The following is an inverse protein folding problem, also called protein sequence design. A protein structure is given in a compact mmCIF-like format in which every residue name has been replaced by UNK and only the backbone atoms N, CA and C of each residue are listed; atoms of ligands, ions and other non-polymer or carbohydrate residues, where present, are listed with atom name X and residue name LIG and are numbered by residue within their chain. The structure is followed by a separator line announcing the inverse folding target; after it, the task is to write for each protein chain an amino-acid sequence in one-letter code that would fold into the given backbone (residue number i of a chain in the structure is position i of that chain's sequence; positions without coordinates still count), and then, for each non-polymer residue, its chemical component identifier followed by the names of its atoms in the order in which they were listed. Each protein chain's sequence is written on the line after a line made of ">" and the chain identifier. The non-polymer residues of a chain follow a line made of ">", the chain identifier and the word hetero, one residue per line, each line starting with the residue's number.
data_IF_297951898851
#
_entry.id   IF_297951898851
#
_cell.length_a   1.000
_cell.length_b   1.000
_cell.length_c   1.000
_cell.angle_alpha   90.00
_cell.angle_beta   90.00
_cell.angle_gamma   90.00
#
_symmetry.space_group_name_H-M   'P 1'
#
loop_
_entity.id
_entity.type
_entity.pdbx_description
1 polymer ?
#
# COMPACT_ATOMS: atom_id res chain seq x y z
N UNK A 1 -2.22 15.00 -9.82
CA UNK A 1 -2.84 14.46 -8.72
C UNK A 1 -1.82 14.45 -7.82
N UNK A 2 -0.52 13.61 -7.76
CA UNK A 2 0.40 13.91 -6.56
C UNK A 2 0.98 15.69 -6.14
N UNK A 3 0.55 16.21 -7.31
CA UNK A 3 0.66 17.82 -6.89
C UNK A 3 -0.18 18.62 -6.63
N UNK A 4 -1.28 17.77 -6.42
CA UNK A 4 -2.82 18.74 -6.01
C UNK A 4 -2.23 18.16 -4.52
N UNK A 5 -2.09 16.92 -4.15
CA UNK A 5 -1.73 16.35 -2.95
C UNK A 5 -1.12 17.36 -2.16
N UNK A 6 0.15 17.61 -2.60
CA UNK A 6 1.45 18.62 -2.55
C UNK A 6 0.67 20.01 -2.26
N UNK A 7 -0.17 20.45 -2.85
CA UNK A 7 -0.24 21.94 -2.76
C UNK A 7 -1.07 21.76 -1.78
N UNK A 8 -2.21 20.65 -1.58
CA UNK A 8 -3.75 21.18 -0.61
C UNK A 8 -2.74 20.90 1.09
N UNK A 9 -1.45 20.21 0.77
CA UNK A 9 -0.66 19.71 2.64
C UNK A 9 -0.56 20.90 2.72
N UNK A 10 0.73 22.40 2.05
CA UNK A 10 1.19 23.55 1.79
C UNK A 10 0.27 24.25 2.21
N UNK A 11 -1.02 24.71 1.68
CA UNK A 11 -2.03 25.80 1.66
C UNK A 11 -2.94 25.49 3.06
N UNK A 12 -3.06 24.12 3.48
CA UNK A 12 -4.08 23.95 4.72
C UNK A 12 -2.92 23.49 5.79
N UNK A 13 -1.97 23.82 5.61
CA UNK A 13 -0.55 23.80 6.63
C UNK A 13 -0.91 22.20 7.41
N UNK A 14 -1.22 21.08 6.47
CA UNK A 14 -1.06 19.81 6.95
C UNK A 14 0.33 19.57 7.55
N UNK A 15 0.37 18.81 9.04
CA UNK A 15 1.12 18.46 9.73
C UNK A 15 1.60 17.17 9.36
N UNK A 16 0.88 16.26 9.14
CA UNK A 16 0.76 14.85 8.96
C UNK A 16 0.18 14.17 7.73
N UNK A 17 0.26 13.44 7.05
CA UNK A 17 -0.26 12.74 5.67
C UNK A 17 -0.05 11.01 6.11
N UNK A 18 -1.60 10.34 5.96
CA UNK A 18 -1.74 9.33 6.56
C UNK A 18 -2.38 8.82 4.62
N UNK A 19 -2.09 7.52 4.10
CA UNK A 19 -2.26 6.68 2.70
C UNK A 19 -2.28 5.67 3.14
N UNK A 20 -3.72 4.72 2.48
CA UNK A 20 -3.73 3.63 2.11
C UNK A 20 -2.82 3.46 0.85
N UNK A 21 -2.38 1.99 1.04
CA UNK A 21 -1.77 1.47 -0.23
C UNK A 21 -2.65 0.15 -0.82
N UNK A 22 -2.95 -0.10 -1.63
CA UNK A 22 -3.52 -1.06 -2.40
C UNK A 22 -2.81 -1.78 -2.88
N UNK A 23 -1.74 -2.84 -2.56
CA UNK A 23 -1.31 -3.78 -2.93
C UNK A 23 -1.77 -5.10 -3.92
N UNK A 24 -1.80 -5.33 -4.82
CA UNK A 24 -2.08 -6.40 -5.47
C UNK A 24 -1.38 -7.49 -4.63
N UNK A 25 -2.35 -8.70 -4.35
CA UNK A 25 -1.70 -9.36 -3.58
C UNK A 25 -0.55 -10.38 -3.64
N UNK A 26 0.05 -10.35 -4.80
CA UNK A 26 0.62 -11.26 -5.38
C UNK A 26 2.40 -11.31 -5.36
N UNK A 27 2.69 -10.30 -4.31
CA UNK A 27 4.01 -10.02 -4.16
C UNK A 27 4.54 -9.56 -3.13
N UNK A 28 4.79 -10.35 -2.19
CA UNK A 28 6.06 -10.41 -0.73
C UNK A 28 6.21 -9.27 -0.14
N UNK A 29 6.78 -8.30 -1.36
CA UNK A 29 7.00 -7.14 -1.08
C UNK A 29 6.24 -6.02 -0.80
N UNK A 30 6.02 -5.36 0.05
CA UNK A 30 5.47 -3.88 -0.23
C UNK A 30 5.36 -3.17 -0.97
N UNK A 31 4.77 -3.27 -2.46
CA UNK A 31 4.39 -2.51 -3.19
C UNK A 31 3.89 -0.97 -2.74
N UNK A 32 4.68 -0.15 -2.81
CA UNK A 32 4.09 1.33 -2.43
C UNK A 32 3.89 1.78 -4.01
N UNK A 33 2.55 2.35 -3.52
CA UNK A 33 2.12 2.87 -5.16
C UNK A 33 2.49 3.89 -5.75
N UNK A 34 2.58 3.90 -6.69
CA UNK A 34 2.93 5.34 -7.47
C UNK A 34 2.77 6.54 -6.87
N UNK A 35 1.39 6.89 -6.62
CA UNK A 35 0.98 7.99 -5.89
C UNK A 35 1.55 8.38 -4.47
N UNK A 36 1.66 7.39 -3.70
CA UNK A 36 2.51 7.12 -2.36
C UNK A 36 3.70 7.30 -2.29
N UNK A 37 4.85 6.38 -3.32
CA UNK A 37 5.89 6.67 -3.85
C UNK A 37 6.70 7.92 -4.50
N UNK A 38 5.94 8.72 -4.79
CA UNK A 38 5.69 10.47 -5.32
C UNK A 38 5.66 11.18 -4.05
N UNK A 39 4.51 11.19 -3.10
CA UNK A 39 4.58 11.93 -2.02
C UNK A 39 5.39 11.55 -0.94
N UNK A 40 6.20 10.55 -1.15
CA UNK A 40 7.32 10.13 0.19
C UNK A 40 8.03 10.73 -0.55
N UNK A 41 8.62 10.94 -1.48
CA UNK A 41 10.31 11.60 -2.28
C UNK A 41 9.83 13.01 -2.21
N UNK A 42 8.48 14.20 -2.24
CA UNK A 42 8.37 15.31 -2.05
C UNK A 42 7.93 16.32 -1.47
N UNK A 43 7.27 15.46 -0.26
CA UNK A 43 6.75 16.21 0.57
C UNK A 43 7.63 16.39 2.28
N UNK A 44 7.89 17.20 2.65
CA UNK A 44 8.42 17.36 3.96
C UNK A 44 7.91 17.03 5.16
N UNK A 45 6.76 16.87 5.14
CA UNK A 45 5.88 16.21 6.33
C UNK A 45 5.76 14.85 6.41
N UNK A 46 6.02 14.04 7.97
CA UNK A 46 5.52 12.87 7.74
C UNK A 46 4.25 12.18 6.92
N UNK A 47 4.74 11.28 6.68
CA UNK A 47 4.09 9.99 6.30
C UNK A 47 3.64 8.57 6.36
N UNK A 48 2.84 8.82 7.18
CA UNK A 48 2.46 7.19 7.12
C UNK A 48 1.73 5.89 6.29
N UNK A 49 2.61 4.91 5.69
CA UNK A 49 1.58 4.24 4.67
C UNK A 49 0.96 3.08 5.29
N UNK A 50 -0.44 2.66 5.36
CA UNK A 50 -1.56 1.51 5.79
C UNK A 50 -1.42 0.84 4.91
N UNK A 51 -0.92 -0.48 5.24
CA UNK A 51 -1.29 -1.55 4.20
C UNK A 51 -2.18 -2.73 4.89
N UNK A 52 -3.34 -2.91 3.94
CA UNK A 52 -4.10 -4.80 3.94
C UNK A 52 -3.15 -5.28 4.29
N UNK A 53 -2.81 -6.15 6.09
CA UNK A 53 -2.36 -7.51 5.70
C UNK A 53 -2.98 -8.02 4.64
N UNK A 54 -2.46 -8.87 3.52
CA UNK A 54 -2.78 -9.96 2.59
C UNK A 54 -3.26 -10.89 3.25
N UNK A 55 -4.98 -11.15 3.31
CA UNK A 55 -5.57 -12.03 3.32
C UNK A 55 -4.82 -12.90 3.17
N UNK A 56 -3.74 -14.49 4.06
CA UNK A 56 -3.25 -15.54 3.14
C UNK A 56 -4.53 -16.01 2.31
N UNK A 57 -4.21 -16.68 1.19
CA UNK A 57 -4.95 -17.45 0.68
C UNK A 57 -4.51 -19.02 1.52
N UNK A 58 -5.51 -19.13 2.69
CA UNK A 58 -5.62 -20.41 3.07
C UNK A 58 -6.22 -21.56 2.30
N UNK A 59 -4.83 -21.98 1.43
CA UNK A 59 -4.90 -23.52 0.17
C UNK A 59 -6.36 -23.97 0.97
N UNK A 60 -7.31 -24.05 -0.05
CA UNK A 60 -8.16 -25.03 0.61
C UNK A 60 -7.71 -26.69 0.73
N UNK A 61 -8.02 -27.35 1.67
CA UNK A 61 -6.83 -28.42 1.60
C UNK A 61 -7.98 -29.38 1.15
N UNK A 62 -8.19 -29.21 -0.24
CA UNK A 62 -8.84 -29.89 -1.17
C UNK A 62 -7.95 -30.36 -2.39
N UNK A 63 -6.28 -29.92 -2.39
CA UNK A 63 -5.59 -30.24 -3.33
C UNK A 63 -4.49 -31.40 -2.70
N UNK A 64 -4.81 -31.95 -1.47
CA UNK A 64 -4.10 -32.97 -0.84
C UNK A 64 -5.06 -34.47 -1.14
N UNK A 65 -4.75 -34.55 -2.13
CA UNK A 65 -5.53 -36.29 -2.89
C UNK A 65 -4.22 -36.86 -2.54
N UNK A 66 -4.32 -38.29 -1.41
CA UNK A 66 -3.37 -39.59 -0.85
C UNK A 66 -2.90 -40.30 -2.25
N UNK A 67 -3.56 -40.46 -3.58
CA UNK A 67 -3.64 -41.14 -4.46
C UNK A 67 -3.22 -40.91 -5.97
N UNK A 68 -2.17 -39.70 -5.44
CA UNK A 68 -1.73 -39.28 -7.28
C UNK A 68 -0.21 -39.66 -7.43
N UNK A 69 0.35 -40.93 -7.04
CA UNK A 69 1.97 -41.44 -7.26
C UNK A 69 1.57 -42.62 -7.63
#
# INVERSE_FOLDING_TARGET
>A
MHDEIQHYIEENGIGFVVMGSRGRPTVEKAILGSTADKIIRTVDKPVTIVHEEPQSFVGTDRDIHPDSW
#
